data_IF_124196580369
#
_entry.id   IF_124196580369
#
_cell.length_a   1.000
_cell.length_b   1.000
_cell.length_c   1.000
_cell.angle_alpha   90.00
_cell.angle_beta   90.00
_cell.angle_gamma   90.00
#
_symmetry.space_group_name_H-M   'P 1'
#
loop_
_entity.id
_entity.type
_entity.pdbx_description
1 polymer ?
#
# COMPACT_ATOMS: atom_id res chain seq x y z
N UNK A 1 -4.75 -17.62 -19.78
CA UNK A 1 -3.27 -16.84 -19.03
C UNK A 1 -4.32 -15.63 -18.42
N UNK A 2 -3.78 -15.47 -16.96
CA UNK A 2 -4.68 -14.55 -16.37
C UNK A 2 -3.59 -13.06 -16.06
N UNK A 3 -4.06 -12.11 -16.61
CA UNK A 3 -3.32 -10.86 -16.99
C UNK A 3 -2.73 -10.35 -15.75
N UNK A 4 -1.21 -10.13 -15.85
CA UNK A 4 -0.84 -9.84 -14.68
C UNK A 4 -1.45 -8.46 -14.06
N UNK A 5 -1.70 -8.19 -12.54
CA UNK A 5 -2.36 -7.03 -11.98
C UNK A 5 -1.19 -5.77 -12.60
N UNK A 6 -2.51 -4.80 -12.88
CA UNK A 6 -1.65 -3.17 -13.65
C UNK A 6 -0.82 -2.72 -12.08
N UNK A 7 0.28 -2.73 -13.01
CA UNK A 7 0.84 -1.93 -11.71
C UNK A 7 0.92 -0.31 -11.87
N UNK A 8 1.10 0.81 -10.72
CA UNK A 8 1.13 2.03 -10.85
C UNK A 8 2.47 2.56 -10.27
N UNK A 9 3.31 3.13 -10.62
CA UNK A 9 4.20 4.21 -9.58
C UNK A 9 3.88 5.15 -9.00
N UNK A 10 4.10 5.63 -8.11
CA UNK A 10 3.53 6.85 -7.28
C UNK A 10 5.15 7.63 -6.91
N UNK A 11 4.81 9.06 -6.84
CA UNK A 11 6.39 9.77 -6.57
C UNK A 11 5.30 10.14 -5.17
N UNK A 12 6.29 10.74 -3.90
CA UNK A 12 5.96 11.26 -2.92
C UNK A 12 6.48 12.15 -2.54
N UNK A 13 6.67 13.48 -2.05
CA UNK A 13 7.06 14.58 -1.42
C UNK A 13 7.54 14.47 0.13
N UNK A 14 8.39 14.50 0.32
CA UNK A 14 8.63 14.47 2.21
C UNK A 14 10.38 15.35 2.49
N UNK A 15 10.00 15.62 3.87
CA UNK A 15 11.44 15.97 4.02
C UNK A 15 12.75 14.99 3.84
N UNK A 16 13.94 15.98 3.52
CA UNK A 16 15.37 14.64 3.56
C UNK A 16 15.63 14.26 4.68
N UNK A 17 14.80 14.49 5.50
CA UNK A 17 15.31 13.62 7.09
C UNK A 17 14.92 12.65 6.81
N UNK A 18 13.42 12.38 6.60
CA UNK A 18 12.54 11.37 6.85
C UNK A 18 12.89 10.18 5.73
N UNK A 19 13.08 10.70 4.54
CA UNK A 19 13.70 9.90 3.21
C UNK A 19 15.00 9.24 3.90
N UNK A 20 16.08 9.83 4.43
CA UNK A 20 17.28 9.21 5.34
C UNK A 20 16.73 8.44 5.97
N UNK A 21 16.19 8.49 6.92
CA UNK A 21 16.10 7.42 8.20
C UNK A 21 15.19 6.45 7.49
N UNK A 22 14.16 6.54 6.56
CA UNK A 22 13.61 5.35 5.41
C UNK A 22 14.57 4.76 4.90
N UNK A 23 15.29 5.09 4.27
CA UNK A 23 16.65 4.48 3.82
C UNK A 23 17.34 4.02 4.42
N UNK A 24 18.32 4.34 5.33
CA UNK A 24 19.15 3.38 6.68
C UNK A 24 18.36 2.45 6.78
N UNK A 25 16.79 2.07 7.29
CA UNK A 25 15.83 1.47 7.81
C UNK A 25 15.90 0.24 6.47
N UNK A 26 15.68 0.57 4.87
CA UNK A 26 15.70 0.04 4.10
C UNK A 26 17.22 -1.19 3.61
N UNK A 27 18.24 -0.42 4.10
CA UNK A 27 19.50 -0.45 4.41
C UNK A 27 19.71 -1.55 5.59
N UNK A 28 19.36 -1.18 6.54
CA UNK A 28 19.36 -2.17 8.20
C UNK A 28 18.84 -4.06 7.77
N UNK A 29 17.54 -3.71 6.53
CA UNK A 29 16.95 -4.63 6.34
C UNK A 29 16.92 -5.39 5.08
N UNK A 30 18.77 -5.00 4.39
CA UNK A 30 19.12 -5.33 3.11
C UNK A 30 17.70 -5.44 2.30
N UNK A 31 16.81 -4.50 2.27
CA UNK A 31 16.11 -4.51 0.66
C UNK A 31 15.63 -3.32 0.15
N UNK A 32 15.24 -3.02 -1.00
CA UNK A 32 15.39 -2.01 -1.71
C UNK A 32 13.85 -1.34 -0.91
N UNK A 33 14.60 0.14 -1.12
CA UNK A 33 13.23 1.17 -0.17
C UNK A 33 11.47 0.67 -0.61
N UNK A 34 11.71 0.65 -2.14
CA UNK A 34 10.49 0.26 -2.45
C UNK A 34 9.55 -1.18 -2.07
N UNK A 35 10.85 -2.06 -1.47
CA UNK A 35 9.88 -2.79 -0.71
C UNK A 35 9.56 -2.72 0.47
N UNK A 36 10.36 -2.01 1.07
CA UNK A 36 10.11 -1.18 2.31
C UNK A 36 8.74 -0.31 2.50
N UNK A 37 8.38 0.36 1.70
CA UNK A 37 7.22 1.34 1.44
C UNK A 37 6.19 0.15 1.59
N UNK A 38 6.13 -0.70 0.30
CA UNK A 38 5.09 -1.44 0.28
C UNK A 38 4.35 -2.72 1.43
N UNK A 39 6.02 -2.99 2.19
CA UNK A 39 5.52 -3.63 3.58
C UNK A 39 5.28 -3.09 4.65
N UNK A 40 5.36 -1.45 4.53
CA UNK A 40 4.44 -0.67 5.40
C UNK A 40 3.38 0.25 5.47
N UNK A 41 2.58 0.03 3.47
CA UNK A 41 1.29 0.25 3.17
C UNK A 41 0.93 -0.87 2.97
N UNK A 42 1.02 -1.89 3.23
CA UNK A 42 0.17 -2.98 3.30
C UNK A 42 -0.88 -3.11 4.50
N UNK A 43 -0.57 -2.95 6.00
CA UNK A 43 -1.29 -3.25 6.58
C UNK A 43 -3.06 -2.25 6.47
N UNK A 44 -2.87 -0.82 6.28
CA UNK A 44 -3.23 0.23 5.52
C UNK A 44 -4.45 0.17 4.12
N UNK A 45 -3.53 -0.53 3.43
CA UNK A 45 -4.71 -0.98 2.27
C UNK A 45 -5.11 -2.15 2.33
N UNK A 46 -4.80 -2.95 3.06
CA UNK A 46 -5.36 -4.19 3.30
C UNK A 46 -7.04 -3.94 4.63
N UNK A 47 -6.99 -2.73 5.30
CA UNK A 47 -7.74 -2.53 5.76
C UNK A 47 -8.73 -1.37 5.34
N UNK A 48 -8.12 -1.13 3.98
CA UNK A 48 -9.46 -0.18 3.19
C UNK A 48 -10.02 -1.34 2.08
N UNK A 49 -9.26 -1.79 1.87
CA UNK A 49 -9.92 -3.11 1.01
C UNK A 49 -11.05 -4.06 1.75
N UNK A 50 -11.14 -3.89 3.30
CA UNK A 50 -11.81 -4.46 3.95
C UNK A 50 -13.17 -3.51 4.39
N UNK A 51 -12.55 -2.65 4.80
CA UNK A 51 -14.04 -1.36 4.47
C UNK A 51 -14.26 -1.04 3.28
N UNK A 52 -14.03 -1.17 1.78
CA UNK A 52 -14.42 -1.16 0.53
C UNK A 52 -15.27 -2.74 0.29
N UNK A 53 -14.92 -3.55 0.73
CA UNK A 53 -15.49 -4.49 0.36
C UNK A 53 -16.72 -4.69 1.68
N UNK A 54 -16.90 -4.18 2.70
CA UNK A 54 -18.31 -4.03 4.04
C UNK A 54 -19.11 -3.15 3.24
N UNK A 55 -18.44 -1.73 2.63
CA UNK A 55 -19.25 -0.86 2.07
C UNK A 55 -20.23 -1.66 0.88
N UNK A 56 -19.53 -2.26 0.21
CA UNK A 56 -19.88 -2.70 -1.23
C UNK A 56 -20.94 -3.84 -0.31
N UNK A 57 -20.69 -4.86 0.25
CA UNK A 57 -22.01 -5.28 0.79
C UNK A 57 -22.92 -4.71 1.71
N UNK A 58 -23.10 -3.35 1.83
CA UNK A 58 -24.31 -2.54 2.53
C UNK A 58 -25.04 -2.31 1.15
N UNK A 59 -24.53 -2.45 0.13
CA UNK A 59 -25.09 -1.67 -1.19
C UNK A 59 -25.69 -2.73 -2.08
N UNK A 60 -26.10 -4.07 -1.67
CA UNK A 60 -26.65 -5.14 -2.41
C UNK A 60 -27.82 -5.55 -1.38
N UNK A 61 -27.60 -4.95 0.30
CA UNK A 61 -28.76 -5.64 1.20
C UNK A 61 -30.10 -4.47 1.03
N UNK A 62 -29.96 -3.28 0.45
CA UNK A 62 -30.81 -2.58 0.22
C UNK A 62 -31.82 -2.14 -0.99
N UNK A 63 -31.64 -2.94 -1.81
CA UNK A 63 -32.24 -3.52 -3.21
C UNK A 63 -33.06 -4.93 -2.99
N UNK A 64 -33.26 -5.61 -1.99
CA UNK A 64 -34.13 -6.83 -1.70
C UNK A 64 -35.54 -6.68 -0.82
#
# INVERSE_FOLDING_TARGET
MEQPPRRKQISIFMPVEDWKEMRMEAARHHIPMTELCRRWLRPELDRLHEQNDASTSLTWNEIS
#
